data_IF_072692252002
#
_entry.id   IF_072692252002
#
_cell.length_a   1.000
_cell.length_b   1.000
_cell.length_c   1.000
_cell.angle_alpha   90.00
_cell.angle_beta   90.00
_cell.angle_gamma   90.00
#
_symmetry.space_group_name_H-M   'P 1'
#
loop_
_entity.id
_entity.type
_entity.pdbx_description
1 polymer ?
#
# COMPACT_ATOMS: atom_id res chain seq x y z
N UNK A 1 38.39 17.90 -24.89
CA UNK A 1 37.24 18.43 -25.61
C UNK A 1 35.97 17.20 -25.97
N UNK A 2 35.18 16.96 -25.19
CA UNK A 2 33.94 17.41 -24.03
C UNK A 2 32.80 16.49 -24.89
N UNK A 3 32.66 15.56 -24.22
CA UNK A 3 31.69 14.58 -24.67
C UNK A 3 30.08 14.88 -24.47
N UNK A 4 29.54 15.50 -25.83
CA UNK A 4 28.03 15.43 -25.45
C UNK A 4 27.44 13.64 -25.25
N UNK A 5 26.86 13.82 -24.02
CA UNK A 5 26.13 12.57 -23.21
C UNK A 5 25.05 13.40 -22.24
N UNK A 6 24.34 13.78 -23.30
CA UNK A 6 22.83 14.37 -22.88
C UNK A 6 22.39 13.66 -23.90
N UNK A 7 22.60 11.89 -23.80
CA UNK A 7 21.36 11.56 -24.25
C UNK A 7 20.40 11.17 -23.02
N UNK A 8 19.11 11.09 -23.07
CA UNK A 8 18.02 11.52 -22.17
C UNK A 8 18.33 10.25 -20.89
N UNK A 9 18.36 10.85 -19.85
CA UNK A 9 18.03 10.49 -18.52
C UNK A 9 16.91 10.23 -19.02
N UNK A 10 16.09 9.03 -19.70
CA UNK A 10 14.69 8.56 -19.95
C UNK A 10 13.80 9.07 -18.84
N UNK A 11 12.82 9.51 -19.13
CA UNK A 11 12.15 10.05 -18.30
C UNK A 11 11.52 9.17 -17.39
N UNK A 12 11.43 7.98 -17.74
CA UNK A 12 11.62 7.04 -16.57
C UNK A 12 12.63 6.85 -15.15
N UNK A 13 13.81 7.13 -15.22
CA UNK A 13 15.24 7.15 -14.86
C UNK A 13 14.66 8.52 -13.47
N UNK A 14 14.20 9.51 -14.15
CA UNK A 14 13.73 10.76 -13.36
C UNK A 14 13.06 10.22 -12.09
N UNK A 15 11.74 9.78 -12.49
CA UNK A 15 10.78 9.74 -11.82
C UNK A 15 11.08 8.31 -10.72
N UNK A 16 11.66 7.71 -11.36
CA UNK A 16 12.31 6.17 -10.53
C UNK A 16 13.22 6.88 -9.19
N UNK A 17 14.34 7.84 -9.67
CA UNK A 17 14.95 8.84 -8.51
C UNK A 17 14.09 9.40 -7.49
N UNK A 18 13.00 10.14 -7.79
CA UNK A 18 11.56 10.94 -7.32
C UNK A 18 11.25 9.60 -5.95
N UNK A 19 11.07 8.55 -6.28
CA UNK A 19 10.42 7.25 -5.88
C UNK A 19 11.08 6.92 -4.85
N UNK A 20 12.80 6.77 -5.31
CA UNK A 20 13.58 6.26 -4.81
C UNK A 20 14.23 7.18 -3.07
N UNK A 21 13.98 8.75 -3.41
CA UNK A 21 13.97 9.66 -2.04
C UNK A 21 12.93 9.66 -1.47
N UNK A 22 12.00 9.22 -1.60
CA UNK A 22 10.53 9.17 -1.25
C UNK A 22 10.87 8.26 -0.10
N UNK A 23 10.95 6.89 -1.11
CA UNK A 23 11.29 5.46 0.02
C UNK A 23 12.26 6.01 0.93
N UNK A 24 13.35 6.27 0.68
CA UNK A 24 13.89 6.48 1.57
C UNK A 24 14.16 7.61 2.89
N UNK A 25 13.52 8.58 2.64
CA UNK A 25 12.93 8.89 3.73
C UNK A 25 11.78 8.98 4.75
N UNK A 26 11.07 7.48 4.18
CA UNK A 26 10.41 7.11 4.76
C UNK A 26 11.07 6.05 5.85
N UNK A 27 12.13 5.28 5.36
CA UNK A 27 12.85 4.37 6.21
C UNK A 27 14.32 5.09 6.84
N UNK A 28 14.62 6.60 6.78
CA UNK A 28 14.95 7.66 7.96
C UNK A 28 13.75 7.82 9.16
N UNK A 29 12.96 7.10 9.15
CA UNK A 29 11.85 8.23 9.70
C UNK A 29 12.16 9.41 10.08
N UNK A 30 11.58 10.23 8.44
CA UNK A 30 11.39 11.03 8.45
C UNK A 30 9.87 11.96 8.17
N UNK A 31 9.42 12.84 7.93
CA UNK A 31 8.02 13.25 7.62
C UNK A 31 7.93 13.69 6.42
N UNK A 32 6.63 14.45 5.95
CA UNK A 32 6.40 14.81 4.62
C UNK A 32 6.74 16.16 4.75
N UNK A 33 7.04 16.99 5.40
CA UNK A 33 8.08 17.83 5.40
C UNK A 33 9.28 18.18 4.87
N UNK A 34 10.00 16.68 4.49
CA UNK A 34 11.17 16.96 3.97
C UNK A 34 11.16 16.66 2.39
N UNK A 35 9.99 16.73 2.35
CA UNK A 35 9.91 16.49 0.59
C UNK A 35 10.92 18.28 -0.08
N UNK A 36 11.87 17.81 -0.73
CA UNK A 36 12.96 18.64 -1.65
C UNK A 36 12.05 19.65 -2.14
N UNK A 37 10.80 19.07 -3.13
CA UNK A 37 10.77 19.85 -4.53
C UNK A 37 9.46 21.41 -4.17
N UNK A 38 9.52 21.92 -4.42
CA UNK A 38 8.40 23.22 -4.28
C UNK A 38 7.32 22.49 -4.17
N UNK A 39 6.38 22.70 -3.25
CA UNK A 39 4.65 22.26 -2.83
C UNK A 39 3.91 22.94 -4.14
N UNK A 40 3.15 21.93 -4.40
CA UNK A 40 2.25 21.92 -5.88
C UNK A 40 3.16 21.22 -7.50
N UNK A 41 4.08 21.24 -7.52
CA UNK A 41 4.74 20.57 -8.41
C UNK A 41 4.71 19.12 -9.12
N UNK A 42 5.03 18.91 -9.54
CA UNK A 42 4.07 17.64 -10.02
C UNK A 42 5.35 16.48 -9.21
N UNK A 43 6.92 17.20 -9.18
CA UNK A 43 7.83 16.49 -8.64
C UNK A 43 7.20 16.18 -6.92
N UNK A 44 6.56 17.59 -6.22
CA UNK A 44 6.17 17.41 -4.79
C UNK A 44 5.09 16.77 -4.85
N UNK A 45 4.26 16.34 -5.47
CA UNK A 45 2.71 15.79 -5.37
C UNK A 45 3.34 13.96 -5.28
N UNK A 46 4.26 13.36 -6.84
CA UNK A 46 4.86 12.17 -7.03
C UNK A 46 5.67 11.69 -5.67
N UNK A 47 6.40 12.44 -5.22
CA UNK A 47 7.21 12.30 -3.99
C UNK A 47 6.13 11.86 -2.76
N UNK A 48 5.26 13.15 -2.49
CA UNK A 48 4.43 12.93 -0.86
C UNK A 48 3.60 12.13 -1.82
N UNK A 49 2.90 11.34 -2.74
CA UNK A 49 2.43 9.94 -2.63
C UNK A 49 3.25 8.99 -2.69
N UNK A 50 4.22 9.10 -3.54
CA UNK A 50 5.15 7.76 -3.25
C UNK A 50 5.37 7.07 -1.80
N UNK A 51 5.85 8.71 -0.76
CA UNK A 51 6.33 8.50 0.25
C UNK A 51 4.52 7.81 2.11
N UNK A 52 3.58 8.52 1.44
CA UNK A 52 2.39 8.15 1.80
C UNK A 52 1.75 6.72 1.72
N UNK A 53 2.30 6.09 0.55
CA UNK A 53 1.91 4.86 0.16
C UNK A 53 3.02 3.81 0.76
N UNK A 54 4.54 4.01 1.05
CA UNK A 54 4.81 3.12 1.73
C UNK A 54 5.25 3.20 2.79
N UNK A 55 4.88 4.66 3.55
CA UNK A 55 4.75 4.86 5.38
C UNK A 55 3.18 3.99 5.47
N UNK A 56 2.31 3.82 4.79
CA UNK A 56 1.23 3.09 4.93
C UNK A 56 1.40 1.18 5.05
N UNK A 57 2.46 1.12 3.85
CA UNK A 57 2.06 -0.14 3.74
C UNK A 57 2.52 -1.44 5.05
N UNK A 58 3.42 -1.13 5.91
CA UNK A 58 3.77 -1.68 7.38
C UNK A 58 1.67 -1.73 7.80
N UNK A 59 1.51 -0.85 8.05
CA UNK A 59 -0.14 -1.04 8.13
C UNK A 59 -1.13 -2.04 7.58
N UNK A 60 -1.15 -1.78 6.45
CA UNK A 60 -1.80 -2.52 5.37
C UNK A 60 -1.93 -4.16 5.67
N UNK A 61 -0.21 -4.22 5.48
CA UNK A 61 0.26 -5.57 6.16
C UNK A 61 -0.04 -6.25 7.31
N UNK A 62 -0.15 -5.27 8.25
CA UNK A 62 -0.38 -6.01 10.03
C UNK A 62 -1.89 -5.84 10.24
N UNK A 63 -2.72 -4.90 9.20
CA UNK A 63 -4.37 -4.98 9.07
C UNK A 63 -4.46 -6.62 8.77
N UNK A 64 -4.21 -7.21 7.64
CA UNK A 64 -4.06 -8.51 6.74
C UNK A 64 -3.68 -9.55 7.60
N UNK A 65 -2.04 -9.41 8.26
CA UNK A 65 -1.84 -10.42 9.16
C UNK A 65 -2.64 -10.91 10.40
N UNK A 66 -3.52 -9.39 11.06
CA UNK A 66 -4.74 -9.49 11.97
C UNK A 66 -5.43 -10.62 11.53
N UNK A 67 -5.97 -10.06 10.57
CA UNK A 67 -7.61 -10.47 9.81
C UNK A 67 -7.05 -12.11 9.46
N UNK A 68 -5.67 -12.33 8.81
CA UNK A 68 -5.44 -14.30 8.92
C UNK A 68 -5.39 -15.14 10.13
N UNK A 69 -4.79 -14.86 12.07
CA UNK A 69 -5.03 -14.61 12.48
C UNK A 69 -6.50 -14.88 12.93
N UNK A 70 -7.13 -14.47 12.49
CA UNK A 70 -9.27 -14.33 13.38
C UNK A 70 -9.49 -13.09 13.82
N UNK A 71 -8.19 -12.47 14.20
CA UNK A 71 -8.44 -11.17 15.00
C UNK A 71 -9.34 -10.03 15.00
N UNK A 72 -10.35 -9.37 15.55
CA UNK A 72 -11.46 -8.59 15.26
C UNK A 72 -10.78 -7.77 14.79
N UNK A 73 -11.42 -6.55 13.76
CA UNK A 73 -11.25 -5.43 13.42
C UNK A 73 -10.56 -4.19 14.81
N UNK A 74 -10.83 -4.64 15.51
CA UNK A 74 -10.87 -3.64 17.11
C UNK A 74 -8.98 -3.90 17.43
N UNK A 75 -9.00 -4.75 16.94
CA UNK A 75 -7.25 -5.40 17.17
C UNK A 75 -6.41 -4.24 16.38
N UNK A 76 -7.00 -3.31 15.79
CA UNK A 76 -6.03 -2.34 15.17
C UNK A 76 -5.79 -1.19 16.86
N UNK A 77 -3.87 -1.11 16.42
CA UNK A 77 -3.31 -0.60 16.85
C UNK A 77 -3.88 0.59 17.65
N UNK A 78 -4.17 0.95 19.23
CA UNK A 78 -4.24 2.79 19.27
C UNK A 78 -3.48 3.34 19.27
N UNK A 79 -3.70 4.44 19.60
CA UNK A 79 -2.87 5.51 19.15
C UNK A 79 -2.30 5.89 17.63
N UNK A 80 -2.56 5.31 16.95
CA UNK A 80 -2.25 5.36 14.86
C UNK A 80 -3.34 6.63 14.69
N UNK A 81 -2.08 7.41 13.79
CA UNK A 81 -2.94 8.69 13.37
C UNK A 81 -4.15 8.09 12.31
N UNK A 82 -4.97 8.49 11.81
CA UNK A 82 -6.00 8.45 11.26
C UNK A 82 -5.58 7.74 9.97
N UNK A 83 -5.18 8.16 9.15
CA UNK A 83 -4.82 7.60 7.40
C UNK A 83 -4.02 6.66 8.20
N UNK A 84 -3.15 6.09 8.74
CA UNK A 84 -2.20 5.20 9.28
C UNK A 84 -3.37 3.99 10.05
N UNK A 85 -4.82 4.07 10.37
CA UNK A 85 -5.33 3.34 11.17
C UNK A 85 -6.83 2.83 9.43
N UNK A 86 -6.34 4.19 9.00
CA UNK A 86 -7.44 3.65 7.72
C UNK A 86 -6.92 2.77 6.72
N UNK A 87 -5.70 2.78 6.29
CA UNK A 87 -4.76 1.57 6.04
C UNK A 87 -4.72 0.25 6.76
N UNK A 88 -4.75 0.14 7.77
CA UNK A 88 -4.62 -0.94 8.37
C UNK A 88 -6.02 -1.48 8.53
N UNK A 89 -7.12 -0.95 8.90
CA UNK A 89 -8.75 -1.32 8.58
C UNK A 89 -8.58 -1.70 6.70
N UNK A 90 -7.82 -1.48 5.87
CA UNK A 90 -8.13 -1.22 4.69
C UNK A 90 -7.59 -2.63 4.33
N UNK A 91 -6.53 -3.01 5.31
CA UNK A 91 -5.69 -4.61 4.48
C UNK A 91 -6.28 -5.58 5.49
N UNK A 92 -7.18 -5.69 6.73
CA UNK A 92 -7.96 -6.46 7.47
C UNK A 92 -9.08 -6.85 6.55
N UNK A 93 -10.10 -5.57 5.83
CA UNK A 93 -11.27 -5.96 5.22
C UNK A 93 -10.74 -7.15 3.80
N UNK A 94 -9.91 -6.26 2.76
CA UNK A 94 -9.70 -7.03 1.98
C UNK A 94 -9.02 -8.10 2.37
N UNK A 95 -8.40 -8.56 3.47
CA UNK A 95 -7.92 -10.42 3.75
C UNK A 95 -9.05 -10.72 4.05
N UNK A 96 -10.33 -9.97 5.43
CA UNK A 96 -11.00 -10.66 5.75
C UNK A 96 -12.25 -11.20 4.95
N UNK A 97 -12.65 -9.93 4.48
CA UNK A 97 -13.54 -10.03 2.71
C UNK A 97 -13.24 -11.15 1.67
N UNK A 98 -11.89 -11.10 1.55
CA UNK A 98 -11.65 -11.97 0.31
C UNK A 98 -11.64 -13.41 0.75
N UNK A 99 -11.55 -13.91 1.90
CA UNK A 99 -12.04 -15.07 2.52
C UNK A 99 -13.50 -15.65 2.66
N UNK A 100 -13.73 -14.70 2.79
CA UNK A 100 -15.35 -14.24 2.62
C UNK A 100 -15.82 -14.87 1.34
N UNK A 101 -15.40 -13.54 0.33
CA UNK A 101 -15.69 -14.58 -0.93
C UNK A 101 -15.64 -16.00 -1.58
N UNK A 102 -13.93 -16.57 -0.99
CA UNK A 102 -13.43 -17.70 -1.06
C UNK A 102 -14.55 -18.81 -0.42
N UNK A 103 -15.14 -18.64 0.42
CA UNK A 103 -16.06 -19.62 1.65
C UNK A 103 -17.21 -19.71 0.95
N UNK A 104 -18.47 -18.36 0.43
CA UNK A 104 -19.00 -18.61 -0.49
C UNK A 104 -18.83 -19.25 -2.20
N UNK A 105 -17.81 -18.97 -2.52
CA UNK A 105 -17.59 -19.65 -3.63
C UNK A 105 -17.83 -21.39 -3.41
N UNK A 106 -17.16 -21.83 -2.34
CA UNK A 106 -17.14 -22.94 -2.02
C UNK A 106 -18.47 -23.25 -1.02
N UNK A 107 -19.33 -22.34 -0.90
CA UNK A 107 -20.60 -22.96 -0.44
C UNK A 107 -21.46 -23.26 -1.31
N UNK A 108 -21.46 -22.51 -2.71
CA UNK A 108 -22.00 -22.50 -4.03
C UNK A 108 -21.59 -24.10 -4.72
N UNK A 109 -20.12 -24.47 -4.80
CA UNK A 109 -19.56 -25.61 -5.55
C UNK A 109 -20.19 -26.85 -4.99
N UNK A 110 -20.33 -26.63 -3.50
CA UNK A 110 -20.94 -27.79 -2.29
C UNK A 110 -22.77 -27.92 -2.96
N UNK A 111 -23.07 -27.03 -2.84
CA UNK A 111 -24.63 -26.97 -3.71
C UNK A 111 -24.51 -27.53 -4.54
N UNK A 112 -24.15 -27.01 -5.40
CA UNK A 112 -23.94 -27.67 -6.95
C UNK A 112 -24.12 -29.27 -7.07
N UNK A 113 -22.93 -29.73 -6.36
CA UNK A 113 -22.54 -30.90 -6.60
C UNK A 113 -23.08 -31.93 -5.93
N UNK A 114 -23.61 -30.98 -4.99
CA UNK A 114 -24.86 -32.20 -3.71
C UNK A 114 -26.24 -32.31 -4.53
N UNK A 115 -26.53 -31.48 -5.78
CA UNK A 115 -27.87 -30.99 -6.68
C UNK A 115 -27.75 -32.48 -7.70
N UNK A 116 -26.10 -32.62 -8.53
CA UNK A 116 -25.95 -33.59 -9.40
C UNK A 116 -25.78 -34.91 -8.82
N UNK A 117 -26.20 -35.43 -7.57
CA UNK A 117 -25.98 -37.05 -6.67
C UNK A 117 -27.57 -37.09 -6.75
N UNK A 118 -28.34 -36.96 -7.46
CA UNK A 118 -29.62 -37.69 -7.21
C UNK A 118 -30.43 -38.21 -8.47
#
# INVERSE_FOLDING_TARGET
>A
MGREMTHGIESGEYWDAIEGEAVLAVEQGMDASACPYVAGSDEANYWLFTFENFRARPYVEGGGRAARAGQPITACPSGLESSLREAWEQGWRVTNDGEFRRLKDLEIEFRVTGAIRK
#
